data_IF_005285300837
#
_entry.id   IF_005285300837
#
_cell.length_a   1.000
_cell.length_b   1.000
_cell.length_c   1.000
_cell.angle_alpha   90.00
_cell.angle_beta   90.00
_cell.angle_gamma   90.00
#
_symmetry.space_group_name_H-M   'P 1'
#
loop_
_entity.id
_entity.type
_entity.pdbx_description
1 polymer ?
#
# COMPACT_ATOMS: atom_id res chain seq x y z
N UNK A 1 34.61 -11.18 -54.91
CA UNK A 1 33.09 -12.05 -55.61
C UNK A 1 32.25 -11.96 -54.42
N UNK A 2 31.36 -12.01 -53.85
CA UNK A 2 30.13 -11.91 -53.08
C UNK A 2 30.25 -11.84 -51.41
N UNK A 3 30.06 -10.22 -51.02
CA UNK A 3 29.56 -10.17 -49.75
C UNK A 3 28.85 -11.09 -48.66
N UNK A 4 29.23 -11.76 -47.88
CA UNK A 4 28.48 -12.64 -47.02
C UNK A 4 27.64 -11.22 -46.10
N UNK A 5 26.27 -10.52 -46.46
CA UNK A 5 25.46 -9.84 -45.75
C UNK A 5 24.80 -10.69 -44.81
N UNK A 6 24.92 -11.16 -43.41
CA UNK A 6 24.31 -11.22 -42.24
C UNK A 6 23.39 -10.20 -42.06
N UNK A 7 21.91 -10.34 -42.51
CA UNK A 7 21.04 -9.52 -41.88
C UNK A 7 20.89 -9.57 -40.60
N UNK A 8 21.00 -8.16 -40.13
CA UNK A 8 21.24 -8.00 -38.82
C UNK A 8 19.88 -8.02 -38.14
N UNK A 9 19.43 -8.89 -37.53
CA UNK A 9 18.52 -8.66 -36.61
C UNK A 9 18.32 -8.39 -35.36
N UNK A 10 17.84 -6.67 -35.65
CA UNK A 10 17.31 -5.79 -34.54
C UNK A 10 16.18 -6.80 -33.71
N UNK A 11 16.56 -7.16 -33.13
CA UNK A 11 16.51 -7.56 -31.89
C UNK A 11 15.89 -5.95 -30.96
N UNK A 12 14.78 -5.41 -31.60
CA UNK A 12 13.63 -5.04 -30.93
C UNK A 12 14.10 -4.90 -29.62
N UNK A 13 14.44 -4.41 -28.60
CA UNK A 13 14.31 -4.65 -27.65
C UNK A 13 12.91 -4.20 -26.42
N UNK A 14 13.30 -5.17 -26.18
CA UNK A 14 11.93 -5.66 -24.93
C UNK A 14 11.84 -4.10 -24.15
N UNK A 15 10.70 -3.03 -24.27
CA UNK A 15 10.45 -2.28 -23.31
C UNK A 15 10.59 -2.11 -22.33
N UNK A 16 11.65 -1.50 -21.48
CA UNK A 16 11.92 -1.35 -20.07
C UNK A 16 10.78 -0.81 -19.34
N UNK A 17 10.81 -1.43 -17.77
CA UNK A 17 9.74 -1.42 -17.37
C UNK A 17 8.80 0.03 -17.23
N UNK A 18 9.74 0.97 -17.08
CA UNK A 18 9.16 2.35 -17.48
C UNK A 18 8.87 2.81 -18.84
N UNK A 19 9.18 2.60 -20.11
CA UNK A 19 8.57 2.20 -21.46
C UNK A 19 6.77 1.90 -21.20
N UNK A 20 7.08 0.24 -20.88
CA UNK A 20 6.47 -0.29 -20.59
C UNK A 20 4.62 0.34 -19.75
N UNK A 21 5.49 0.71 -18.58
CA UNK A 21 4.39 1.79 -18.05
C UNK A 21 3.91 3.05 -18.80
N UNK A 22 4.60 3.74 -19.37
CA UNK A 22 3.73 4.81 -20.15
C UNK A 22 3.18 4.64 -21.27
N UNK A 23 3.31 3.42 -22.08
CA UNK A 23 2.89 2.78 -23.14
C UNK A 23 1.22 2.75 -22.20
N UNK A 24 1.35 2.08 -21.54
CA UNK A 24 0.07 1.13 -20.39
C UNK A 24 -0.73 2.28 -20.25
N UNK A 25 -0.35 3.71 -19.46
CA UNK A 25 -1.10 4.68 -19.13
C UNK A 25 -1.70 5.60 -20.37
N UNK A 26 -1.14 5.42 -21.42
CA UNK A 26 -1.30 6.19 -22.55
C UNK A 26 -2.67 5.21 -23.64
N UNK A 27 -2.90 4.02 -22.86
CA UNK A 27 -3.72 2.84 -23.40
C UNK A 27 -5.08 3.08 -22.34
N UNK A 28 -4.99 3.13 -21.21
CA UNK A 28 -5.86 2.98 -20.17
C UNK A 28 -6.57 4.48 -20.43
N UNK A 29 -6.03 5.20 -20.45
CA UNK A 29 -6.48 6.79 -20.43
C UNK A 29 -7.36 6.68 -22.31
N UNK A 30 -6.79 6.34 -23.13
CA UNK A 30 -7.14 6.57 -24.29
C UNK A 30 -9.27 5.94 -24.26
N UNK A 31 -9.54 6.71 -24.63
CA UNK A 31 -11.18 6.94 -25.18
C UNK A 31 -11.47 5.80 -26.25
N UNK A 32 -10.65 5.58 -27.31
CA UNK A 32 -10.37 4.85 -28.31
C UNK A 32 -10.51 3.46 -27.65
N UNK A 33 -9.79 2.97 -26.62
CA UNK A 33 -9.16 1.56 -26.11
C UNK A 33 -10.99 0.99 -25.57
N UNK A 34 -11.53 0.14 -25.95
CA UNK A 34 -12.80 -0.30 -25.19
C UNK A 34 -12.23 -1.50 -24.26
N UNK A 35 -13.05 -0.96 -23.23
CA UNK A 35 -13.21 -1.20 -21.84
C UNK A 35 -12.42 -2.75 -21.69
N UNK A 36 -12.88 -3.80 -22.21
CA UNK A 36 -12.39 -4.89 -22.08
C UNK A 36 -11.00 -5.25 -22.16
N UNK A 37 -10.41 -4.46 -23.26
CA UNK A 37 -9.20 -4.14 -23.60
C UNK A 37 -8.19 -3.66 -22.24
N UNK A 38 -8.96 -2.64 -21.80
CA UNK A 38 -8.50 -2.17 -20.29
C UNK A 38 -8.09 -2.63 -19.56
N UNK A 39 -9.11 -4.07 -19.12
CA UNK A 39 -9.12 -4.78 -17.77
C UNK A 39 -8.14 -5.76 -18.09
N UNK A 40 -8.14 -5.98 -19.59
CA UNK A 40 -6.59 -7.31 -19.46
C UNK A 40 -5.42 -6.87 -19.63
N UNK A 41 -5.74 -5.43 -19.90
CA UNK A 41 -4.31 -4.69 -19.77
C UNK A 41 -3.70 -4.74 -17.63
N UNK A 42 -4.81 -3.87 -17.42
CA UNK A 42 -4.61 -4.11 -15.78
C UNK A 42 -4.54 -5.20 -15.57
N UNK A 43 -5.22 -6.24 -15.45
CA UNK A 43 -5.00 -7.96 -14.91
C UNK A 43 -4.06 -8.55 -15.51
N UNK A 44 -2.51 -8.23 -16.76
CA UNK A 44 -1.18 -8.70 -16.96
C UNK A 44 -0.79 -7.88 -16.26
N UNK A 45 -0.75 -6.54 -16.23
CA UNK A 45 0.47 -5.66 -15.60
C UNK A 45 0.26 -5.61 -14.20
N UNK A 46 -0.91 -5.56 -13.33
CA UNK A 46 -1.07 -5.62 -11.74
C UNK A 46 -1.23 -7.35 -11.02
N UNK A 47 -2.03 -8.34 -11.84
CA UNK A 47 -2.00 -9.33 -11.84
C UNK A 47 -2.28 -9.72 -10.05
N UNK A 48 -1.55 -10.24 -9.72
CA UNK A 48 -1.75 -10.64 -8.06
C UNK A 48 -1.23 -9.31 -6.89
N UNK A 49 -1.27 -8.09 -7.48
CA UNK A 49 -1.09 -7.14 -6.94
C UNK A 49 -1.85 -6.72 -5.42
N UNK A 50 -2.92 -7.11 -5.44
CA UNK A 50 -3.56 -7.19 -4.00
C UNK A 50 -3.19 -8.09 -3.26
N UNK A 51 -2.81 -9.46 -3.63
CA UNK A 51 -2.63 -10.27 -2.43
C UNK A 51 -0.88 -9.87 -2.05
N UNK A 52 -0.21 -9.35 -2.80
CA UNK A 52 1.31 -8.34 -2.53
C UNK A 52 0.82 -7.49 -1.39
N UNK A 53 0.12 -6.48 -1.72
CA UNK A 53 -0.16 -5.57 -0.83
C UNK A 53 -0.53 -6.32 0.70
N UNK A 54 -1.75 -6.99 0.60
CA UNK A 54 -2.09 -7.84 1.80
C UNK A 54 -0.81 -8.07 2.53
N UNK A 55 0.21 -8.91 1.32
CA UNK A 55 1.38 -9.79 2.34
C UNK A 55 2.00 -8.58 3.07
N UNK A 56 2.22 -7.31 2.41
CA UNK A 56 2.82 -6.40 3.10
C UNK A 56 2.35 -6.04 3.98
N UNK A 57 1.31 -5.83 3.88
CA UNK A 57 0.86 -5.06 5.06
C UNK A 57 0.69 -6.01 6.11
N UNK A 58 0.37 -7.29 6.37
CA UNK A 58 0.34 -8.07 7.26
C UNK A 58 1.94 -8.12 7.69
N UNK A 59 3.04 -8.27 6.97
CA UNK A 59 4.04 -8.28 7.47
C UNK A 59 4.05 -6.96 8.47
N UNK A 60 3.75 -5.81 8.11
CA UNK A 60 4.40 -4.52 8.59
C UNK A 60 3.71 -4.64 9.92
N UNK A 61 2.43 -5.41 10.15
CA UNK A 61 1.54 -5.62 11.38
C UNK A 61 2.25 -6.28 12.08
N UNK A 62 2.92 -7.33 11.86
CA UNK A 62 3.36 -8.32 12.46
C UNK A 62 4.81 -7.92 12.97
N UNK A 63 5.66 -7.16 12.29
CA UNK A 63 6.54 -6.11 12.87
C UNK A 63 5.65 -5.57 13.82
N UNK A 64 5.12 -4.76 13.53
CA UNK A 64 4.90 -3.94 15.02
C UNK A 64 4.44 -4.18 15.83
N UNK A 65 3.52 -5.96 15.95
CA UNK A 65 3.15 -6.14 17.09
C UNK A 65 4.07 -6.64 17.70
N UNK A 66 5.63 -7.09 16.84
CA UNK A 66 6.60 -8.29 17.79
C UNK A 66 7.54 -6.69 18.11
N UNK A 67 7.42 -5.64 17.62
CA UNK A 67 8.08 -4.11 18.34
C UNK A 67 7.83 -3.95 20.00
N UNK A 68 5.90 -3.85 19.67
CA UNK A 68 5.20 -4.04 21.00
C UNK A 68 5.50 -4.47 22.05
N UNK A 69 5.65 -5.52 21.62
CA UNK A 69 6.29 -7.01 22.92
C UNK A 69 7.38 -7.14 23.16
N UNK A 70 8.64 -6.17 22.84
CA UNK A 70 9.51 -6.52 22.89
C UNK A 70 9.83 -5.44 23.66
N UNK A 71 9.13 -4.05 23.77
CA UNK A 71 9.00 -3.33 24.43
C UNK A 71 8.65 -3.48 25.91
N UNK A 72 9.45 -4.31 26.65
CA UNK A 72 9.30 -4.92 28.01
C UNK A 72 9.14 -3.67 28.94
N UNK A 73 8.03 -2.73 29.06
CA UNK A 73 7.54 -1.85 30.46
C UNK A 73 7.46 -2.50 31.85
N UNK A 74 9.22 -2.73 32.09
CA UNK A 74 8.92 -2.50 33.71
C UNK A 74 8.27 -2.16 34.55
N UNK A 75 7.49 -2.48 35.46
CA UNK A 75 6.79 -0.66 36.36
C UNK A 75 7.75 -0.40 37.32
N UNK A 76 8.13 0.24 37.44
CA UNK A 76 8.48 1.13 38.01
C UNK A 76 8.24 0.78 39.59
N UNK A 77 9.08 0.33 40.19
CA UNK A 77 8.96 0.02 41.81
C UNK A 77 8.21 1.55 42.82
N UNK A 78 7.39 1.37 43.44
CA UNK A 78 6.57 1.94 44.50
C UNK A 78 7.21 3.42 45.04
N UNK A 79 8.49 2.90 45.71
CA UNK A 79 9.55 3.37 46.16
C UNK A 79 10.01 4.37 45.54
N UNK A 80 10.41 4.38 43.79
CA UNK A 80 10.88 5.15 43.16
C UNK A 80 9.80 5.94 42.58
N UNK A 81 8.83 5.47 42.55
CA UNK A 81 7.16 7.06 42.36
C UNK A 81 6.88 7.85 42.64
N UNK A 82 7.23 7.81 44.75
CA UNK A 82 6.84 8.19 45.20
C UNK A 82 7.85 10.06 45.58
N UNK A 83 9.04 9.68 45.05
CA UNK A 83 10.03 10.70 45.46
C UNK A 83 10.35 11.57 43.56
N UNK A 84 9.42 11.17 42.73
CA UNK A 84 8.90 11.82 41.50
C UNK A 84 7.39 12.16 41.43
N UNK A 85 7.10 13.47 42.11
CA UNK A 85 5.88 13.99 42.24
C UNK A 85 5.29 14.54 41.22
N UNK A 86 6.12 14.42 40.03
CA UNK A 86 4.80 14.82 38.64
C UNK A 86 3.34 13.95 38.81
N UNK A 87 2.50 14.84 38.89
CA UNK A 87 1.09 14.40 39.09
C UNK A 87 1.08 14.40 37.77
N UNK A 88 1.47 12.98 36.98
CA UNK A 88 0.30 12.72 35.66
C UNK A 88 -1.15 12.89 36.17
N UNK A 89 -1.66 13.85 35.72
CA UNK A 89 -3.01 13.87 35.95
C UNK A 89 -3.33 12.99 35.09
N UNK A 90 -4.10 11.94 35.12
CA UNK A 90 -4.53 10.69 33.76
C UNK A 90 -5.98 12.14 33.66
N UNK A 91 -5.77 11.78 32.06
CA UNK A 91 -7.10 12.46 31.76
C UNK A 91 -8.60 11.86 31.90
N UNK A 92 -8.83 12.80 32.71
CA UNK A 92 -10.52 11.73 32.90
C UNK A 92 -11.54 12.05 31.90
N UNK A 93 -11.17 10.97 31.53
CA UNK A 93 -12.00 10.66 29.56
C UNK A 93 -13.19 11.77 29.96
N UNK A 94 -13.16 12.57 29.37
CA UNK A 94 -14.20 13.51 29.20
C UNK A 94 -15.33 13.42 28.54
N UNK A 95 -16.45 13.34 29.01
CA UNK A 95 -17.08 13.22 28.71
C UNK A 95 -17.75 12.65 27.61
N UNK A 96 -18.10 10.87 27.64
CA UNK A 96 -18.96 9.94 26.71
C UNK A 96 -20.22 10.52 26.35
N UNK A 97 -20.05 11.78 25.61
CA UNK A 97 -21.62 12.26 24.92
C UNK A 97 -20.81 13.18 23.66
N UNK A 98 -20.18 12.95 22.70
CA UNK A 98 -20.78 13.15 21.60
C UNK A 98 -21.52 12.07 20.91
N UNK A 99 -23.07 11.75 20.66
CA UNK A 99 -23.59 11.47 19.70
C UNK A 99 -23.07 11.90 18.64
N UNK A 100 -21.75 11.06 17.88
CA UNK A 100 -21.68 11.05 16.65
C UNK A 100 -22.74 10.31 16.15
N UNK A 101 -23.58 11.56 15.63
CA UNK A 101 -24.33 11.16 14.05
C UNK A 101 -23.08 11.29 13.16
N UNK A 102 -22.39 10.33 13.28
CA UNK A 102 -21.71 9.83 11.57
C UNK A 102 -22.76 9.47 10.74
N UNK A 103 -23.30 9.97 9.71
CA UNK A 103 -23.81 9.59 8.73
C UNK A 103 -22.51 8.51 8.81
N UNK A 104 -23.33 7.04 8.43
CA UNK A 104 -22.48 5.85 7.67
C UNK A 104 -22.63 6.29 6.24
N UNK A 105 -21.30 7.01 6.06
CA UNK A 105 -20.77 7.51 4.55
C UNK A 105 -19.60 6.14 4.91
N UNK A 106 -20.43 4.89 4.67
CA UNK A 106 -19.27 4.09 3.96
C UNK A 106 -19.03 4.66 2.41
N UNK A 107 -17.34 4.84 2.52
CA UNK A 107 -16.94 5.45 1.64
C UNK A 107 -16.89 3.75 0.44
N UNK A 108 -18.16 3.32 -0.05
CA UNK A 108 -18.25 2.40 -1.12
C UNK A 108 -17.48 3.02 -2.25
N UNK A 109 -16.32 2.79 -3.16
CA UNK A 109 -16.00 1.99 -3.90
C UNK A 109 -17.16 1.71 -5.31
N UNK A 110 -17.97 2.19 -5.85
CA UNK A 110 -18.87 2.23 -6.83
C UNK A 110 -18.39 1.46 -7.93
N UNK A 111 -18.22 -0.28 -8.11
CA UNK A 111 -17.60 -0.59 -9.39
C UNK A 111 -18.94 -0.82 -10.26
N UNK A 112 -19.42 0.33 -10.52
CA UNK A 112 -20.70 0.00 -11.71
C UNK A 112 -19.69 0.80 -13.17
#
# INVERSE_FOLDING_TARGET
>A
MAALGHPARETAAAPGPGEQAVGAIRTLHSERTPLPRKRQLMRSLFGDYRAQMEGEWREALRALRTAAQSAQVQPVGEAARKKSGRVCRPHLAGGAKATLDTPDEEFRFNFF
#
